data_IF_621519288555
#
_entry.id   IF_621519288555
#
_cell.length_a   1.000
_cell.length_b   1.000
_cell.length_c   1.000
_cell.angle_alpha   90.00
_cell.angle_beta   90.00
_cell.angle_gamma   90.00
#
_symmetry.space_group_name_H-M   'P 1'
#
loop_
_entity.id
_entity.type
_entity.pdbx_description
1 polymer ?
#
# COMPACT_ATOMS: atom_id res chain seq x y z
N UNK A 1 -22.43 -15.28 -30.84
CA UNK A 1 -21.98 -16.16 -29.94
C UNK A 1 -20.47 -16.20 -28.80
N UNK A 2 -20.40 -15.57 -27.94
CA UNK A 2 -21.21 -15.03 -26.68
C UNK A 2 -20.02 -14.32 -26.14
N UNK A 3 -20.56 -13.09 -25.64
CA UNK A 3 -19.46 -12.30 -24.16
C UNK A 3 -19.88 -13.07 -23.23
N UNK A 4 -18.99 -13.06 -22.40
CA UNK A 4 -18.92 -12.13 -21.57
C UNK A 4 -18.40 -12.80 -19.74
N UNK A 5 -17.61 -11.74 -19.61
CA UNK A 5 -17.62 -12.01 -17.72
C UNK A 5 -16.28 -12.81 -17.07
N UNK A 6 -15.13 -11.90 -16.83
CA UNK A 6 -14.40 -12.43 -15.24
C UNK A 6 -13.90 -10.50 -15.11
N UNK A 7 -14.59 -9.62 -15.58
CA UNK A 7 -14.40 -8.06 -14.85
C UNK A 7 -15.50 -7.94 -13.76
N UNK A 8 -15.49 -8.52 -12.93
CA UNK A 8 -16.12 -8.34 -11.48
C UNK A 8 -15.06 -8.02 -10.19
N UNK A 9 -14.99 -7.37 -9.87
CA UNK A 9 -14.32 -6.73 -8.19
C UNK A 9 -12.79 -5.81 -8.31
N UNK A 10 -12.66 -5.25 -9.91
CA UNK A 10 -11.77 -4.23 -9.54
C UNK A 10 -11.70 -3.13 -9.30
N UNK A 11 -11.44 -2.50 -8.70
CA UNK A 11 -11.24 -1.19 -7.57
C UNK A 11 -10.88 0.20 -9.00
N UNK A 12 -11.53 0.85 -8.62
CA UNK A 12 -11.56 2.18 -10.00
C UNK A 12 -9.91 2.48 -9.73
N UNK A 13 -9.18 1.98 -8.99
CA UNK A 13 -7.40 2.42 -9.05
C UNK A 13 -7.13 1.33 -9.72
N UNK A 14 -7.41 0.17 -9.63
CA UNK A 14 -6.49 -0.86 -10.60
C UNK A 14 -7.16 -0.70 -12.32
N UNK A 15 -7.97 -0.18 -12.46
CA UNK A 15 -8.27 0.59 -13.62
C UNK A 15 -7.41 1.45 -14.27
N UNK A 16 -7.64 2.19 -13.39
CA UNK A 16 -6.30 3.46 -13.54
C UNK A 16 -4.80 2.88 -14.06
N UNK A 17 -4.59 2.44 -12.87
CA UNK A 17 -2.77 1.43 -13.15
C UNK A 17 -2.90 0.48 -14.09
N UNK A 18 -4.16 -0.37 -14.83
CA UNK A 18 -3.98 -1.13 -16.19
C UNK A 18 -4.22 -0.28 -17.33
N UNK A 19 -5.01 1.01 -17.51
CA UNK A 19 -5.07 1.92 -18.33
C UNK A 19 -4.00 2.66 -18.79
N UNK A 20 -2.70 3.07 -17.44
CA UNK A 20 -2.03 3.57 -17.51
C UNK A 20 -0.72 2.74 -18.38
N UNK A 21 -0.79 1.46 -17.97
CA UNK A 21 0.50 0.74 -18.73
C UNK A 21 0.46 0.56 -20.27
N UNK A 22 -1.23 0.82 -20.58
CA UNK A 22 -1.48 0.97 -22.04
C UNK A 22 -0.97 2.53 -22.75
N UNK A 23 -1.40 2.90 -21.81
CA UNK A 23 -0.88 4.92 -21.79
C UNK A 23 0.77 4.62 -22.26
N UNK A 24 1.23 4.74 -21.21
CA UNK A 24 2.39 4.68 -21.26
C UNK A 24 3.36 3.67 -22.48
N UNK A 25 3.08 2.89 -22.79
CA UNK A 25 3.22 2.29 -24.18
C UNK A 25 3.32 3.06 -25.06
N UNK A 26 1.89 3.37 -25.26
CA UNK A 26 1.30 4.44 -26.11
C UNK A 26 2.27 5.85 -26.50
N UNK A 27 2.49 6.52 -25.25
CA UNK A 27 3.08 8.08 -25.16
C UNK A 27 4.77 7.41 -25.17
N UNK A 28 5.08 6.42 -24.71
CA UNK A 28 6.39 5.79 -25.34
C UNK A 28 6.70 5.87 -27.02
N UNK A 29 5.61 5.55 -27.43
CA UNK A 29 5.69 5.45 -29.44
C UNK A 29 5.57 6.69 -29.56
N UNK A 30 4.75 7.52 -29.01
CA UNK A 30 4.35 9.02 -29.22
C UNK A 30 5.62 9.67 -29.47
N UNK A 31 6.40 10.05 -28.17
CA UNK A 31 7.52 10.29 -28.06
C UNK A 31 8.89 10.09 -29.21
N UNK A 32 9.41 8.72 -28.98
CA UNK A 32 9.70 7.98 -30.18
C UNK A 32 9.77 8.67 -31.44
N UNK A 33 7.93 9.28 -32.40
CA UNK A 33 7.63 9.47 -32.90
C UNK A 33 8.23 10.74 -33.53
N UNK A 34 8.01 11.41 -32.34
CA UNK A 34 8.18 12.79 -32.07
C UNK A 34 9.78 13.50 -33.01
N UNK A 35 10.72 12.50 -32.78
CA UNK A 35 12.22 12.58 -33.04
C UNK A 35 12.75 12.69 -34.56
N UNK A 36 11.88 12.59 -35.47
CA UNK A 36 11.95 12.33 -36.90
C UNK A 36 10.90 12.52 -37.45
N UNK A 37 10.04 13.89 -38.00
CA UNK A 37 9.65 13.93 -39.55
C UNK A 37 9.64 15.33 -38.86
N UNK A 38 9.81 16.32 -40.36
CA UNK A 38 9.71 17.64 -40.83
C UNK A 38 8.24 17.80 -41.01
N UNK A 39 7.73 19.07 -40.91
CA UNK A 39 6.29 19.64 -40.52
C UNK A 39 5.53 19.61 -41.75
N UNK A 40 4.07 19.34 -41.83
CA UNK A 40 2.75 19.81 -42.81
C UNK A 40 1.46 19.75 -42.31
N UNK A 41 1.67 21.35 -42.46
CA UNK A 41 -0.15 21.62 -41.83
C UNK A 41 -0.77 20.84 -41.54
N UNK A 42 -1.50 21.15 -40.05
CA UNK A 42 -2.96 21.42 -40.07
C UNK A 42 -3.14 21.59 -38.62
N UNK A 43 -3.43 22.98 -38.18
CA UNK A 43 -3.30 23.64 -37.01
C UNK A 43 -4.51 23.98 -36.90
N UNK A 44 -4.96 23.28 -35.49
CA UNK A 44 -6.14 23.15 -34.77
C UNK A 44 -6.69 22.24 -33.51
N UNK A 45 -5.68 21.03 -33.66
CA UNK A 45 -5.89 19.90 -32.67
C UNK A 45 -4.48 20.07 -31.85
N UNK A 46 -3.23 21.12 -31.67
CA UNK A 46 -2.35 21.48 -31.06
C UNK A 46 -2.80 21.90 -29.85
N UNK A 47 -3.93 22.75 -29.70
CA UNK A 47 -4.09 23.49 -28.48
C UNK A 47 -4.67 22.70 -27.02
N UNK A 48 -5.72 21.97 -27.64
CA UNK A 48 -6.20 20.70 -26.33
C UNK A 48 -4.83 19.88 -26.08
N UNK A 49 -3.84 19.75 -26.68
CA UNK A 49 -3.60 18.68 -26.04
C UNK A 49 -2.05 19.21 -24.88
N UNK A 50 -1.99 20.59 -24.98
CA UNK A 50 -1.59 21.59 -24.20
C UNK A 50 -2.08 20.98 -22.66
N UNK A 51 -3.49 21.62 -22.77
CA UNK A 51 -3.70 21.60 -21.16
C UNK A 51 -3.72 20.34 -20.58
N UNK A 52 -4.20 19.34 -21.26
CA UNK A 52 -4.45 17.90 -20.80
C UNK A 52 -2.95 17.15 -20.77
N UNK A 53 -1.74 17.82 -20.98
CA UNK A 53 -0.51 17.51 -21.15
C UNK A 53 0.36 18.40 -19.73
N UNK A 54 0.13 18.97 -19.67
CA UNK A 54 0.02 19.82 -18.11
C UNK A 54 -0.26 18.94 -17.11
N UNK A 55 -2.12 18.94 -16.73
CA UNK A 55 -2.49 18.32 -16.34
C UNK A 55 -2.10 16.94 -15.39
N UNK A 56 -2.00 15.98 -16.68
CA UNK A 56 -1.20 14.74 -16.18
C UNK A 56 0.14 14.78 -15.93
N UNK A 57 0.73 15.67 -16.32
CA UNK A 57 2.27 16.11 -16.01
C UNK A 57 2.12 16.68 -13.95
N UNK A 58 1.34 17.36 -14.01
CA UNK A 58 0.76 17.68 -12.77
C UNK A 58 0.39 16.69 -11.65
N UNK A 59 -0.86 15.60 -12.30
CA UNK A 59 -1.12 14.33 -11.49
C UNK A 59 0.05 12.92 -11.42
N UNK A 60 0.86 13.10 -12.19
CA UNK A 60 2.37 12.51 -12.55
C UNK A 60 2.91 12.67 -10.81
N UNK A 61 3.31 14.03 -11.13
CA UNK A 61 4.02 14.73 -9.84
C UNK A 61 3.37 14.38 -8.58
N UNK A 62 2.21 14.95 -8.61
CA UNK A 62 1.46 14.58 -7.47
C UNK A 62 1.38 13.13 -6.56
N UNK A 63 1.12 12.22 -7.57
CA UNK A 63 1.18 10.89 -7.40
C UNK A 63 2.48 10.14 -7.00
N UNK A 64 3.39 11.04 -7.52
CA UNK A 64 4.75 10.49 -7.31
C UNK A 64 5.43 10.25 -5.79
N UNK A 65 4.72 11.37 -5.29
CA UNK A 65 5.51 11.41 -3.79
C UNK A 65 4.54 11.13 -2.84
N UNK A 66 4.42 9.96 -2.59
CA UNK A 66 3.80 9.58 -1.44
C UNK A 66 4.72 7.64 -0.93
N UNK A 67 6.38 8.27 -0.65
CA UNK A 67 6.63 6.66 -0.10
C UNK A 67 5.49 6.29 1.12
N UNK A 68 5.46 5.20 0.70
CA UNK A 68 4.84 4.39 1.46
C UNK A 68 5.11 3.63 2.63
N UNK A 69 5.16 3.25 3.47
CA UNK A 69 5.99 2.20 4.66
C UNK A 69 5.06 0.74 4.45
N UNK A 70 5.41 -0.13 4.70
CA UNK A 70 4.67 -1.12 4.93
C UNK A 70 5.49 -2.09 5.99
N UNK A 71 4.22 -2.04 6.94
CA UNK A 71 4.32 -3.45 8.63
C UNK A 71 3.71 -4.55 7.94
N UNK A 72 4.76 -5.70 7.47
CA UNK A 72 3.87 -6.87 7.57
C UNK A 72 3.78 -7.57 8.68
N UNK A 73 3.29 -8.12 9.22
CA UNK A 73 2.56 -9.27 10.40
C UNK A 73 2.18 -10.71 10.14
N UNK A 74 2.91 -11.73 9.83
CA UNK A 74 2.16 -13.08 10.31
C UNK A 74 1.67 -13.27 11.60
N UNK A 75 0.19 -13.90 11.52
CA UNK A 75 -0.73 -14.00 12.51
C UNK A 75 -0.76 -15.48 13.04
N UNK A 76 0.04 -16.02 14.07
CA UNK A 76 -0.32 -17.94 13.69
C UNK A 76 -0.53 -17.71 15.33
N UNK A 77 -1.42 -16.99 16.39
CA UNK A 77 -1.63 -17.52 17.62
C UNK A 77 -2.78 -18.76 17.33
N UNK A 78 -3.12 -19.49 18.66
CA UNK A 78 -3.74 -20.23 18.84
C UNK A 78 -5.44 -19.87 18.31
N UNK A 79 -6.09 -20.94 18.03
CA UNK A 79 -7.58 -20.54 17.47
C UNK A 79 -8.48 -19.70 18.69
N UNK A 80 -9.00 -19.09 17.94
CA UNK A 80 -9.62 -18.04 19.10
C UNK A 80 -9.22 -16.97 19.90
N UNK A 81 -8.16 -16.97 19.54
CA UNK A 81 -7.42 -15.52 19.89
C UNK A 81 -6.93 -14.81 19.10
N UNK A 82 -7.67 -13.43 20.12
CA UNK A 82 -7.83 -11.94 19.48
C UNK A 82 -6.81 -10.64 20.04
N UNK A 83 -6.10 -10.62 18.65
CA UNK A 83 -5.45 -9.04 19.03
C UNK A 83 -5.51 -8.11 18.48
N UNK A 84 -4.56 -6.48 18.54
CA UNK A 84 -4.98 -5.89 18.78
C UNK A 84 -3.31 -5.10 17.51
N UNK A 85 -3.22 -4.95 16.63
CA UNK A 85 -2.05 -4.58 16.15
C UNK A 85 -1.65 -3.11 15.35
N UNK A 86 -0.91 -2.54 15.96
CA UNK A 86 -1.01 -1.03 15.20
C UNK A 86 0.03 -0.29 14.90
N UNK A 87 0.15 1.29 14.40
CA UNK A 87 1.51 1.59 14.22
C UNK A 87 1.38 3.06 14.61
N UNK A 88 2.51 3.49 15.15
CA UNK A 88 2.06 4.54 15.90
C UNK A 88 3.38 5.74 15.15
N UNK A 89 2.86 7.38 14.82
CA UNK A 89 4.22 7.99 14.74
C UNK A 89 5.35 8.55 15.68
N UNK A 90 6.31 9.17 15.62
CA UNK A 90 7.19 9.59 16.85
C UNK A 90 6.55 10.31 17.94
N UNK A 91 5.30 10.53 17.77
CA UNK A 91 4.56 11.29 18.66
C UNK A 91 3.17 10.24 19.46
N UNK A 92 3.50 9.04 19.15
CA UNK A 92 2.64 8.26 19.80
C UNK A 92 1.14 8.53 19.32
N UNK A 93 1.04 8.92 18.09
CA UNK A 93 -0.24 9.15 17.10
C UNK A 93 -0.31 7.64 16.61
N UNK A 94 -1.71 7.05 16.91
CA UNK A 94 -2.00 5.65 15.79
C UNK A 94 -2.12 6.33 14.23
N UNK A 95 -1.37 5.97 13.31
CA UNK A 95 -1.25 6.21 12.13
C UNK A 95 -1.98 5.38 11.21
N UNK A 96 -1.86 4.09 11.94
CA UNK A 96 -2.54 2.89 10.90
C UNK A 96 -2.59 1.70 11.84
N UNK A 97 -3.72 1.02 11.24
CA UNK A 97 -3.76 -0.51 12.12
C UNK A 97 -4.96 -0.93 12.66
N UNK A 98 -5.06 -1.51 14.22
CA UNK A 98 -6.69 -1.41 14.30
C UNK A 98 -6.59 -0.96 15.28
N UNK A 99 -8.07 -0.22 15.59
CA UNK A 99 -8.59 0.35 16.55
C UNK A 99 -9.38 -0.51 18.03
N UNK A 100 -9.73 -1.80 17.61
CA UNK A 100 -10.03 -2.90 18.10
C UNK A 100 -9.51 -4.03 18.40
N UNK A 101 -9.85 -4.69 19.07
CA UNK A 101 -9.53 -6.39 18.96
C UNK A 101 -9.84 -7.15 17.93
N UNK A 102 -9.35 -7.60 16.76
CA UNK A 102 -9.69 -8.58 16.15
C UNK A 102 -9.02 -10.22 15.85
N UNK A 103 -9.07 -11.23 15.08
CA UNK A 103 -9.40 -12.61 15.25
C UNK A 103 -7.39 -12.81 14.65
N UNK A 104 -6.51 -13.45 15.60
CA UNK A 104 -5.02 -13.44 15.17
C UNK A 104 -4.60 -14.95 15.30
N UNK A 105 -5.90 -15.75 14.80
CA UNK A 105 -5.68 -17.50 14.34
C UNK A 105 -5.55 -17.46 12.89
N UNK A 106 -5.77 -16.23 12.21
CA UNK A 106 -5.85 -16.67 10.46
C UNK A 106 -4.29 -17.01 10.37
N UNK A 107 -3.94 -17.84 10.08
CA UNK A 107 -2.33 -18.22 9.42
C UNK A 107 -2.09 -17.80 8.66
N UNK A 108 -2.26 -15.76 8.37
CA UNK A 108 -2.17 -15.24 7.50
C UNK A 108 -1.06 -14.05 7.36
N UNK A 109 -0.95 -13.46 6.57
CA UNK A 109 -0.06 -12.32 6.65
C UNK A 109 -0.61 -11.06 6.91
N UNK A 110 -0.96 -9.99 7.31
CA UNK A 110 -1.71 -8.84 7.83
C UNK A 110 -0.51 -7.71 7.46
N UNK A 111 -0.82 -7.04 6.13
CA UNK A 111 0.29 -5.68 5.32
C UNK A 111 -0.59 -4.43 5.94
N UNK A 112 0.03 -3.72 7.18
CA UNK A 112 -0.09 -2.29 7.61
C UNK A 112 0.62 -1.35 6.42
N UNK A 113 -0.34 -0.96 5.60
CA UNK A 113 0.58 0.07 4.95
C UNK A 113 -0.32 1.84 4.82
N UNK A 114 1.21 2.66 5.50
CA UNK A 114 0.62 3.91 5.68
C UNK A 114 2.05 5.09 5.17
N UNK A 115 1.56 6.06 5.17
CA UNK A 115 2.44 6.99 4.45
C UNK A 115 4.06 7.31 5.56
N UNK A 116 4.88 7.53 4.67
CA UNK A 116 5.84 8.01 5.30
C UNK A 116 6.60 8.75 6.36
N UNK A 117 6.72 7.99 7.66
CA UNK A 117 7.16 9.08 8.71
C UNK A 117 8.61 8.91 8.78
N UNK A 118 9.25 9.56 9.25
CA UNK A 118 10.69 9.58 9.61
C UNK A 118 11.46 8.38 10.20
N UNK A 119 10.07 8.34 11.93
CA UNK A 119 10.32 7.32 12.91
C UNK A 119 8.94 6.67 13.17
N UNK A 120 8.55 5.31 13.32
CA UNK A 120 7.25 4.62 13.40
C UNK A 120 7.74 3.75 14.40
N UNK A 121 6.81 3.11 15.23
CA UNK A 121 6.70 2.23 16.18
C UNK A 121 5.29 1.27 15.70
N UNK A 122 5.14 0.12 15.71
CA UNK A 122 4.79 -1.07 15.97
C UNK A 122 3.94 -1.76 17.34
N UNK A 123 3.34 -1.78 17.42
CA UNK A 123 2.21 -2.43 18.62
C UNK A 123 1.25 -3.61 18.47
N UNK A 124 1.67 -4.64 19.46
CA UNK A 124 0.93 -5.24 19.56
C UNK A 124 0.01 -5.98 20.89
N UNK A 125 -0.89 -6.41 21.09
CA UNK A 125 -1.68 -6.51 22.07
C UNK A 125 -2.63 -7.82 22.25
N UNK A 126 -2.79 -8.53 23.08
CA UNK A 126 -3.77 -9.88 23.05
C UNK A 126 -4.59 -9.70 23.84
N UNK A 127 -5.74 -10.08 23.61
CA UNK A 127 -7.11 -9.73 24.55
C UNK A 127 -7.03 -11.08 25.42
N UNK A 128 -7.00 -10.57 26.63
CA UNK A 128 -6.89 -11.62 27.97
C UNK A 128 -5.83 -12.08 28.01
N UNK A 129 -4.91 -11.65 27.82
CA UNK A 129 -3.54 -11.51 28.33
C UNK A 129 -3.36 -10.88 29.14
N UNK A 130 -2.50 -11.77 30.50
CA UNK A 130 -1.64 -10.66 31.92
C UNK A 130 -0.12 -10.42 31.14
N UNK A 131 0.19 -10.47 29.87
CA UNK A 131 1.45 -10.25 29.21
C UNK A 131 0.85 -8.87 28.95
N UNK A 132 2.28 -8.00 28.93
CA UNK A 132 2.38 -6.36 29.13
C UNK A 132 2.25 -6.51 27.58
N UNK A 133 1.71 -5.56 26.76
CA UNK A 133 1.80 -5.13 24.97
C UNK A 133 3.05 -5.16 24.95
N UNK A 134 3.37 -5.33 23.54
CA UNK A 134 4.88 -5.41 22.89
C UNK A 134 5.09 -4.35 22.23
N UNK A 135 5.73 -3.34 22.20
CA UNK A 135 6.26 -2.01 21.47
C UNK A 135 7.82 -2.78 20.62
N UNK A 136 7.23 -2.03 19.34
CA UNK A 136 8.59 -2.55 18.49
C UNK A 136 9.09 -1.83 17.97
N UNK A 137 10.62 -0.75 17.56
CA UNK A 137 11.28 0.68 16.80
C UNK A 137 11.95 1.28 17.71
N UNK A 138 12.60 2.35 17.19
CA UNK A 138 12.06 3.28 15.80
C UNK A 138 12.13 1.98 14.78
N UNK A 139 11.96 2.38 13.82
CA UNK A 139 11.61 1.49 12.32
C UNK A 139 11.64 3.28 11.01
N UNK A 140 12.14 2.97 10.28
CA UNK A 140 12.28 4.19 9.14
C UNK A 140 12.32 3.16 7.72
N UNK A 141 11.88 1.73 7.51
CA UNK A 141 11.95 1.40 6.22
C UNK A 141 10.72 0.21 6.28
N UNK A 142 10.69 -0.60 5.38
CA UNK A 142 9.58 -1.70 6.12
C UNK A 142 9.90 -2.92 6.66
N UNK A 143 8.73 -3.52 7.25
CA UNK A 143 9.69 -3.94 8.82
C UNK A 143 8.37 -5.43 8.30
N UNK A 144 8.88 -6.75 8.92
CA UNK A 144 8.28 -7.87 9.25
C UNK A 144 8.54 -8.41 10.98
N UNK A 145 7.27 -8.49 10.81
CA UNK A 145 7.22 -9.42 12.33
C UNK A 145 6.31 -10.24 12.34
N UNK A 146 6.32 -11.33 13.57
CA UNK A 146 4.99 -12.54 13.52
C UNK A 146 5.04 -12.19 15.48
N UNK A 147 3.74 -12.60 14.82
CA UNK A 147 3.02 -13.07 16.41
C UNK A 147 2.78 -13.93 16.21
N UNK A 148 3.03 -14.67 17.53
CA UNK A 148 2.32 -16.14 17.60
C UNK A 148 2.30 -16.74 19.09
N UNK A 149 1.98 -17.67 19.14
CA UNK A 149 1.64 -18.61 20.72
C UNK A 149 0.58 -18.52 21.07
N UNK A 150 -0.13 -18.24 22.58
CA UNK A 150 -1.04 -18.22 22.99
C UNK A 150 -1.68 -17.10 23.79
N UNK A 151 -2.65 -16.78 24.57
CA UNK A 151 -2.87 -15.72 25.25
C UNK A 151 -2.35 -15.48 26.70
N UNK A 152 -1.62 -16.91 26.84
CA UNK A 152 -0.88 -16.85 27.98
C UNK A 152 0.74 -16.52 28.11
N UNK A 153 0.88 -17.03 26.64
CA UNK A 153 2.32 -17.19 26.29
C UNK A 153 2.26 -16.80 24.53
N UNK A 154 2.67 -15.25 24.64
CA UNK A 154 2.86 -15.25 23.55
C UNK A 154 4.08 -14.02 23.00
N UNK A 155 4.53 -14.04 21.88
CA UNK A 155 5.61 -13.57 20.96
C UNK A 155 5.37 -12.73 19.99
N UNK A 156 6.64 -11.47 19.81
CA UNK A 156 6.39 -10.40 18.74
C UNK A 156 7.82 -9.87 18.10
N UNK A 157 7.99 -10.94 17.59
CA UNK A 157 9.33 -11.00 17.12
C UNK A 157 9.26 -10.70 15.65
N UNK A 158 10.75 -10.85 15.04
CA UNK A 158 11.24 -10.78 13.74
C UNK A 158 11.35 -12.22 12.61
N UNK A 159 10.20 -12.67 13.14
CA UNK A 159 10.66 -13.89 12.18
C UNK A 159 9.28 -13.89 11.29
N UNK A 160 9.75 -14.21 9.89
CA UNK A 160 8.76 -14.05 8.61
C UNK A 160 8.88 -15.51 8.06
N UNK A 161 8.99 -16.29 8.57
CA UNK A 161 9.55 -17.70 8.26
C UNK A 161 8.23 -18.85 8.17
#
# INVERSE_FOLDING_TARGET
MSRTNAFRGMSTQEFVLASADHLVISLFKICKSAHGSSPSTNMKLQSFYLPIAIFICVCITFVSVTDAYTASITRDMIAGTRCRLWVTDQNNNQIAGDYHYHECDQHTQLNITFTNTPNYWIHAEVQGSTRQKKDRGNFNGDICYHIHGDVFSWWFDPNCH
#
